data_IF_210095959258
#
_entry.id   IF_210095959258
#
_cell.length_a   1.000
_cell.length_b   1.000
_cell.length_c   1.000
_cell.angle_alpha   90.00
_cell.angle_beta   90.00
_cell.angle_gamma   90.00
#
_symmetry.space_group_name_H-M   'P 1'
#
loop_
_entity.id
_entity.type
_entity.pdbx_description
1 polymer ?
#
# COMPACT_ATOMS: atom_id res chain seq x y z
N UNK A 1 9.43 0.05 1.73
CA UNK A 1 8.12 -0.41 0.77
C UNK A 1 7.13 -0.16 1.99
N UNK A 2 6.16 1.01 2.41
CA UNK A 2 4.59 0.58 3.29
C UNK A 2 3.81 -0.49 2.77
N UNK A 3 3.06 -0.99 4.17
CA UNK A 3 2.34 -2.05 3.50
C UNK A 3 1.14 -1.52 3.08
N UNK A 4 0.44 -2.09 1.85
CA UNK A 4 -0.26 -1.28 0.93
C UNK A 4 -1.83 -1.00 1.68
N UNK A 5 -2.17 -1.89 1.96
CA UNK A 5 -3.58 -1.69 3.11
C UNK A 5 -3.59 -0.55 3.91
N UNK A 6 -2.95 -0.44 4.22
CA UNK A 6 -2.45 0.88 5.55
C UNK A 6 -2.37 2.02 4.37
N UNK A 7 -1.78 2.68 3.37
CA UNK A 7 -2.30 3.31 2.39
C UNK A 7 -3.29 3.33 1.68
N UNK A 8 -4.03 2.62 1.06
CA UNK A 8 -5.67 2.42 1.13
C UNK A 8 -6.68 3.52 1.82
N UNK A 9 -6.43 2.45 3.29
CA UNK A 9 -7.27 3.33 4.58
C UNK A 9 -6.58 5.00 4.94
N UNK A 10 -5.79 5.22 4.89
CA UNK A 10 -5.12 6.43 4.66
C UNK A 10 -5.27 7.39 3.38
N UNK A 11 -5.64 6.93 2.54
CA UNK A 11 -5.85 7.55 1.34
C UNK A 11 -7.37 8.31 1.23
N UNK A 12 -8.26 6.67 1.67
CA UNK A 12 -9.85 6.62 1.30
C UNK A 12 -9.99 7.93 2.73
N UNK A 13 -9.64 7.94 3.84
CA UNK A 13 -9.70 8.95 4.83
C UNK A 13 -8.88 10.40 4.41
N UNK A 14 -8.44 10.26 3.53
CA UNK A 14 -7.82 11.95 3.48
C UNK A 14 -8.80 12.09 1.59
N UNK A 15 -9.99 10.97 1.84
CA UNK A 15 -10.68 12.00 0.23
C UNK A 15 -9.80 11.25 -1.34
N UNK A 16 -9.12 10.69 -1.06
CA UNK A 16 -8.55 9.96 -2.42
C UNK A 16 -8.90 8.53 -2.76
N UNK A 17 -9.76 8.33 -3.44
CA UNK A 17 -9.94 6.91 -4.03
C UNK A 17 -8.31 6.59 -4.81
N UNK A 18 -8.33 5.44 -4.75
CA UNK A 18 -7.16 4.16 -5.24
C UNK A 18 -7.34 2.76 -4.94
N UNK A 19 -6.72 1.75 -5.78
CA UNK A 19 -6.47 0.68 -5.88
C UNK A 19 -4.87 0.55 -5.61
N UNK A 20 -4.91 -1.25 -4.82
CA UNK A 20 -3.62 -1.61 -4.94
C UNK A 20 -3.71 -3.20 -5.37
N UNK A 21 -2.10 -3.36 -5.92
CA UNK A 21 -2.20 -4.71 -6.36
C UNK A 21 -2.72 -4.41 -8.29
N UNK A 22 -3.07 -5.55 -8.66
CA UNK A 22 -3.42 -5.87 -10.05
C UNK A 22 -5.02 -5.32 -10.32
N UNK A 23 -5.33 -4.33 -9.79
CA UNK A 23 -6.87 -4.25 -9.56
C UNK A 23 -8.07 -4.88 -9.11
N UNK A 24 -7.65 -6.20 -9.41
CA UNK A 24 -9.27 -7.33 -9.32
C UNK A 24 -8.23 -8.07 -8.21
N UNK A 25 -8.13 -8.37 -6.53
CA UNK A 25 -8.27 -9.19 -6.23
C UNK A 25 -9.02 -9.12 -4.77
N UNK A 26 -10.35 -9.63 -5.03
CA UNK A 26 -11.17 -9.44 -3.82
C UNK A 26 -10.69 -10.95 -2.53
N UNK A 27 -10.43 -10.23 -1.72
CA UNK A 27 -10.41 -10.80 -0.16
C UNK A 27 -9.17 -11.17 0.14
N UNK A 28 -8.27 -10.63 -0.66
CA UNK A 28 -6.42 -10.90 -0.15
C UNK A 28 -5.73 -10.23 -0.58
N UNK A 29 -4.62 -8.99 -0.11
CA UNK A 29 -3.56 -8.38 -0.17
C UNK A 29 -2.41 -9.01 -1.10
N UNK A 30 -3.19 -9.47 -2.16
CA UNK A 30 -1.91 -10.30 -3.09
C UNK A 30 -0.86 -9.30 -4.02
N UNK A 31 0.43 -9.41 -3.94
CA UNK A 31 1.50 -8.23 -5.09
C UNK A 31 0.91 -8.53 -6.05
N UNK A 32 0.82 -7.09 -6.86
CA UNK A 32 0.49 -7.49 -8.41
C UNK A 32 1.47 -8.80 -9.38
N UNK A 33 0.63 -9.05 -9.96
CA UNK A 33 1.32 -10.40 -10.80
C UNK A 33 1.79 -9.71 -11.79
N UNK A 34 1.97 -8.85 -12.56
CA UNK A 34 2.44 -7.80 -13.42
C UNK A 34 3.79 -7.08 -12.88
N UNK A 35 3.52 -6.93 -11.69
CA UNK A 35 5.06 -6.31 -11.18
C UNK A 35 6.44 -7.30 -10.53
N UNK A 36 5.61 -8.70 -10.46
CA UNK A 36 6.59 -9.83 -10.38
C UNK A 36 6.93 -10.33 -11.73
N UNK A 37 5.97 -10.21 -12.77
CA UNK A 37 6.52 -11.05 -14.13
C UNK A 37 7.59 -9.66 -14.41
N UNK A 38 7.23 -8.12 -13.94
CA UNK A 38 8.80 -7.47 -14.86
C UNK A 38 9.71 -7.42 -13.75
N UNK A 39 9.75 -8.55 -12.67
CA UNK A 39 11.19 -8.85 -12.03
C UNK A 39 11.27 -7.87 -10.74
N UNK A 40 9.95 -6.98 -10.69
CA UNK A 40 9.64 -6.46 -8.91
C UNK A 40 9.98 -7.23 -7.92
N UNK A 41 10.62 -7.25 -6.72
CA UNK A 41 10.49 -7.79 -5.66
C UNK A 41 9.22 -8.09 -4.85
N UNK A 42 8.67 -9.11 -4.53
CA UNK A 42 7.18 -9.07 -3.75
C UNK A 42 6.71 -7.85 -2.88
N UNK A 43 8.18 -7.46 -2.24
CA UNK A 43 7.97 -6.49 -0.95
C UNK A 43 7.47 -5.05 -1.52
N UNK A 44 8.23 -4.67 -2.64
CA UNK A 44 8.08 -3.44 -3.20
C UNK A 44 6.78 -3.92 -4.15
N UNK A 45 6.01 -4.92 -5.02
CA UNK A 45 4.99 -4.91 -5.26
C UNK A 45 3.53 -5.14 -4.32
N UNK A 46 3.91 -5.27 -3.53
CA UNK A 46 2.85 -5.02 -2.48
C UNK A 46 2.47 -3.69 -1.81
N UNK A 47 3.31 -2.58 -1.86
CA UNK A 47 3.33 -1.79 -1.96
C UNK A 47 3.02 -0.64 -3.34
N UNK A 48 2.11 -1.18 -3.98
CA UNK A 48 1.87 -0.64 -4.97
C UNK A 48 0.56 0.09 -4.94
N UNK A 49 0.54 1.54 -5.22
CA UNK A 49 -0.29 2.57 -5.41
C UNK A 49 -1.06 2.31 -6.83
N UNK A 50 -2.18 2.25 -7.64
CA UNK A 50 -2.66 2.48 -8.82
C UNK A 50 -3.98 3.95 -8.61
N UNK A 51 -3.51 4.91 -9.43
CA UNK A 51 -4.57 6.16 -9.28
C UNK A 51 -5.57 5.75 -10.79
N UNK A 52 -6.18 6.31 -11.03
CA UNK A 52 -6.80 6.57 -12.67
C UNK A 52 -7.90 7.40 -12.76
N UNK A 53 -7.33 8.04 -14.09
CA UNK A 53 -7.98 9.21 -13.97
C UNK A 53 -9.40 9.28 -14.92
N UNK A 54 -10.18 10.48 -15.64
CA UNK A 54 -10.89 10.25 -16.21
C UNK A 54 -11.20 11.53 -17.33
N UNK A 55 -12.33 11.22 -18.05
CA UNK A 55 -12.69 12.74 -18.58
C UNK A 55 -13.00 13.39 -17.86
N UNK A 56 -13.50 13.12 -16.53
CA UNK A 56 -14.30 14.55 -15.08
C UNK A 56 -12.94 14.08 -14.69
N UNK A 57 -11.40 13.97 -14.43
CA UNK A 57 -10.80 14.64 -13.65
C UNK A 57 -9.87 15.71 -13.91
N UNK A 58 -9.55 16.33 -12.73
CA UNK A 58 -9.17 17.93 -12.96
C UNK A 58 -7.38 17.71 -12.43
N UNK A 59 -7.06 18.97 -12.68
CA UNK A 59 -6.05 19.21 -12.17
C UNK A 59 -6.08 19.54 -10.64
N UNK A 60 -7.00 19.84 -9.69
CA UNK A 60 -7.23 19.54 -8.63
C UNK A 60 -7.18 18.45 -7.62
N UNK A 61 -7.30 17.29 -8.54
CA UNK A 61 -7.90 15.95 -8.02
C UNK A 61 -6.09 15.28 -7.80
N UNK A 62 -5.56 15.71 -8.89
CA UNK A 62 -4.03 15.54 -8.80
C UNK A 62 -3.51 16.31 -7.95
N UNK A 63 -3.78 17.51 -7.60
CA UNK A 63 -2.98 18.13 -6.76
C UNK A 63 -3.49 17.73 -4.98
N UNK A 64 -4.74 17.36 -4.49
CA UNK A 64 -5.15 16.74 -3.88
C UNK A 64 -4.71 15.33 -3.50
N UNK A 65 -4.08 14.67 -4.28
CA UNK A 65 -3.06 13.32 -4.48
C UNK A 65 -1.82 13.61 -3.90
N UNK A 66 -1.27 14.57 -4.48
CA UNK A 66 0.09 15.09 -4.06
C UNK A 66 0.48 15.60 -2.79
N UNK A 67 -0.74 16.69 -2.33
CA UNK A 67 -0.37 17.02 -0.81
C UNK A 67 -1.07 15.62 0.47
N UNK A 68 -1.86 14.96 0.05
CA UNK A 68 -2.19 13.62 0.68
C UNK A 68 -1.54 12.14 0.96
N UNK A 69 -0.84 12.09 -0.15
CA UNK A 69 0.27 10.63 -0.33
C UNK A 69 1.79 10.68 0.55
N UNK A 70 2.09 11.87 0.58
CA UNK A 70 3.45 12.01 2.00
C UNK A 70 2.98 11.24 3.04
N UNK A 71 1.79 12.14 3.65
CA UNK A 71 1.41 11.89 5.29
C UNK A 71 1.15 10.75 5.27
N UNK A 72 0.04 9.73 4.32
CA UNK A 72 -0.20 8.55 4.15
C UNK A 72 1.14 7.95 4.18
N UNK A 73 2.16 7.90 3.18
CA UNK A 73 3.20 7.31 3.37
C UNK A 73 4.08 7.05 4.71
N UNK A 74 4.17 8.10 5.35
CA UNK A 74 4.93 8.41 6.42
C UNK A 74 3.90 7.63 7.50
N UNK A 75 3.07 7.33 7.49
CA UNK A 75 2.16 7.01 8.59
C UNK A 75 1.82 5.44 8.30
N UNK A 76 2.11 5.04 7.18
CA UNK A 76 1.93 3.81 6.89
C UNK A 76 2.99 2.96 7.18
N UNK A 77 4.45 3.68 6.66
CA UNK A 77 6.00 3.13 7.26
C UNK A 77 5.92 2.91 8.78
N UNK A 78 5.47 4.26 9.43
CA UNK A 78 5.40 3.64 10.83
C UNK A 78 4.68 2.56 11.62
N UNK A 79 3.00 2.83 10.74
CA UNK A 79 2.24 1.59 11.24
C UNK A 79 3.05 -0.56 10.83
N UNK A 80 3.78 -0.30 9.83
CA UNK A 80 4.24 -1.52 9.36
C UNK A 80 5.50 -1.63 9.82
N UNK A 81 6.27 -0.52 10.62
CA UNK A 81 7.46 -1.30 11.22
C UNK A 81 6.89 -1.83 12.19
N UNK A 82 5.91 -1.20 12.89
CA UNK A 82 5.74 -2.21 14.55
C UNK A 82 4.78 -3.54 14.55
N UNK A 83 4.23 -3.53 13.15
CA UNK A 83 3.73 -5.20 12.73
C UNK A 83 4.90 -5.93 12.63
N UNK A 84 5.84 -5.71 11.61
CA UNK A 84 6.81 -6.07 11.58
C UNK A 84 7.83 -6.70 12.73
N UNK A 85 7.66 -5.82 13.72
CA UNK A 85 9.00 -6.19 14.64
C UNK A 85 7.57 -7.08 15.91
N UNK A 86 6.77 -6.72 15.60
CA UNK A 86 5.70 -7.83 16.76
C UNK A 86 5.74 -9.14 15.98
N UNK A 87 5.71 -9.66 14.63
CA UNK A 87 5.78 -10.70 14.22
C UNK A 87 7.07 -11.64 14.05
N UNK A 88 8.01 -10.55 14.14
CA UNK A 88 9.65 -11.03 14.06
C UNK A 88 9.64 -11.38 15.85
N UNK A 89 9.42 -10.86 16.85
CA UNK A 89 8.53 -11.43 18.01
C UNK A 89 8.02 -12.46 18.28
N UNK A 90 7.36 -12.90 17.74
CA UNK A 90 6.27 -14.09 17.37
C UNK A 90 6.93 -15.23 17.11
N UNK A 91 7.85 -14.92 16.05
CA UNK A 91 8.37 -16.01 15.21
C UNK A 91 9.48 -16.44 16.36
N UNK A 92 10.50 -15.84 17.10
CA UNK A 92 11.71 -15.93 17.72
C UNK A 92 11.30 -16.97 19.13
N UNK A 93 9.68 -16.64 19.54
CA UNK A 93 9.12 -17.50 20.64
C UNK A 93 8.76 -18.98 19.84
N UNK A 94 8.64 -19.26 18.68
CA UNK A 94 7.54 -20.27 17.88
C UNK A 94 8.46 -21.09 17.78
N UNK A 95 10.48 -20.47 17.51
CA UNK A 95 11.22 -21.49 16.76
C UNK A 95 12.02 -22.22 18.15
N UNK A 96 11.86 -21.70 19.75
CA UNK A 96 12.21 -22.33 21.06
C UNK A 96 11.44 -23.15 21.51
N UNK A 97 10.45 -23.94 20.59
CA UNK A 97 9.27 -25.05 21.50
C UNK A 97 9.85 -25.97 20.13
#
# INVERSE_FOLDING_TARGET
GAEGDALLMLLDAAGVDCSTGSACTAGVPEPSHVLLAMGVNERTARASLRFSFGRTSTDEDVAAITRALPGAVERARRAGSVSTDRYRAARENEVDR
#
